data_IF_702183121869
#
_entry.id   IF_702183121869
#
_cell.length_a   1.000
_cell.length_b   1.000
_cell.length_c   1.000
_cell.angle_alpha   90.00
_cell.angle_beta   90.00
_cell.angle_gamma   90.00
#
_symmetry.space_group_name_H-M   'P 1'
#
loop_
_entity.id
_entity.type
_entity.pdbx_description
1 polymer ?
#
# COMPACT_ATOMS: atom_id res chain seq x y z
N UNK A 1 20.05 -6.04 11.45
CA UNK A 1 19.22 -6.88 11.05
C UNK A 1 18.22 -6.61 12.01
N UNK A 2 17.09 -6.00 11.77
CA UNK A 2 16.00 -5.66 12.68
C UNK A 2 15.56 -6.31 13.32
N UNK A 3 15.59 -6.66 14.41
CA UNK A 3 14.72 -8.00 14.75
C UNK A 3 13.08 -7.95 14.53
N UNK A 4 12.83 -9.12 13.91
CA UNK A 4 10.91 -9.04 14.13
C UNK A 4 10.35 -8.86 15.87
N UNK A 5 9.49 -8.16 15.47
CA UNK A 5 8.74 -7.72 16.61
C UNK A 5 7.48 -8.13 16.68
N UNK A 6 6.70 -9.25 16.66
CA UNK A 6 5.44 -9.64 16.66
C UNK A 6 5.05 -9.19 17.65
N UNK A 7 5.11 -7.81 18.76
CA UNK A 7 4.16 -7.78 19.60
C UNK A 7 3.37 -6.44 19.03
N UNK A 8 4.47 -5.97 18.06
CA UNK A 8 4.17 -4.48 17.54
C UNK A 8 3.23 -5.07 16.01
N UNK A 9 3.20 -5.85 15.39
CA UNK A 9 2.73 -6.29 14.28
C UNK A 9 1.29 -6.89 14.18
N UNK A 10 0.63 -7.56 15.76
CA UNK A 10 -0.49 -8.02 16.21
C UNK A 10 -1.68 -7.39 15.91
N UNK A 11 -1.26 -5.55 15.40
CA UNK A 11 -2.40 -5.14 15.10
C UNK A 11 -2.93 -5.10 13.80
N UNK A 12 -2.04 -5.55 13.00
CA UNK A 12 -1.86 -4.96 11.46
C UNK A 12 -2.50 -6.91 10.76
N UNK A 13 -2.72 -7.81 11.57
CA UNK A 13 -2.97 -8.79 11.27
C UNK A 13 -1.93 -9.32 9.88
N UNK A 14 -1.02 -8.76 9.97
CA UNK A 14 -0.38 -9.71 8.63
C UNK A 14 0.47 -10.73 9.55
N UNK A 15 1.13 -11.95 8.16
CA UNK A 15 2.03 -13.15 9.00
C UNK A 15 3.49 -12.77 7.99
N UNK A 16 4.31 -13.30 8.40
CA UNK A 16 5.41 -13.80 7.58
C UNK A 16 5.87 -15.07 7.56
N UNK A 17 5.62 -15.48 6.21
CA UNK A 17 6.56 -16.98 6.18
C UNK A 17 7.35 -16.85 4.88
N UNK A 18 8.01 -18.27 5.13
CA UNK A 18 9.36 -18.90 4.39
C UNK A 18 8.74 -19.60 2.81
N UNK A 19 8.67 -19.36 1.99
CA UNK A 19 8.14 -20.41 1.12
C UNK A 19 9.62 -20.96 0.13
N UNK A 20 10.09 -21.72 0.11
CA UNK A 20 11.29 -22.29 -0.75
C UNK A 20 12.52 -21.28 -0.89
N UNK A 21 12.60 -20.82 0.61
CA UNK A 21 13.72 -19.69 0.88
C UNK A 21 13.25 -18.38 0.75
N UNK A 22 12.24 -18.04 0.14
CA UNK A 22 12.05 -16.79 -0.19
C UNK A 22 10.91 -16.14 1.15
N UNK A 23 10.81 -15.04 1.51
CA UNK A 23 10.63 -14.08 2.14
C UNK A 23 8.90 -13.77 1.91
N UNK A 24 7.92 -14.43 2.60
CA UNK A 24 6.36 -13.74 1.58
C UNK A 24 5.51 -13.53 2.87
N UNK A 25 5.02 -12.34 2.65
CA UNK A 25 4.28 -11.82 3.61
C UNK A 25 2.65 -11.59 3.10
N UNK A 26 2.13 -12.47 3.95
CA UNK A 26 0.79 -12.28 4.11
C UNK A 26 -0.44 -10.78 4.57
N UNK A 27 -0.69 -10.25 3.87
CA UNK A 27 -1.64 -9.18 4.52
C UNK A 27 -3.18 -9.43 4.49
N UNK A 28 -3.94 -8.96 4.79
CA UNK A 28 -5.55 -8.83 4.38
C UNK A 28 -5.67 -7.52 3.78
N UNK A 29 -6.79 -7.20 2.94
CA UNK A 29 -7.13 -6.12 2.41
C UNK A 29 -7.51 -5.02 3.53
N UNK A 30 -7.20 -3.90 3.55
CA UNK A 30 -7.51 -2.83 4.26
C UNK A 30 -8.27 -1.64 3.88
N UNK A 31 -9.11 -1.54 4.61
CA UNK A 31 -10.11 -0.19 4.36
C UNK A 31 -8.92 0.98 5.13
N UNK A 32 -9.51 1.98 4.96
CA UNK A 32 -8.73 3.34 5.59
C UNK A 32 -8.82 3.21 7.09
N UNK A 33 -7.24 3.47 7.47
CA UNK A 33 -6.71 3.51 8.78
C UNK A 33 -7.86 4.54 9.86
N UNK A 34 -8.89 4.26 10.31
CA UNK A 34 -9.52 5.03 11.23
C UNK A 34 -8.27 5.78 12.76
N UNK A 35 -7.04 6.61 12.22
CA UNK A 35 -6.78 7.34 13.58
C UNK A 35 -7.58 8.01 14.37
N UNK A 36 -7.57 7.32 16.12
CA UNK A 36 -8.44 8.06 16.62
C UNK A 36 -7.37 9.68 17.14
N UNK A 37 -8.26 10.80 17.58
CA UNK A 37 -7.11 11.86 17.80
C UNK A 37 -6.40 11.73 18.81
N UNK A 38 -6.34 10.73 19.57
CA UNK A 38 -5.23 10.60 21.12
C UNK A 38 -4.37 8.86 20.81
N UNK A 39 -4.55 8.45 19.57
CA UNK A 39 -3.51 7.45 19.46
C UNK A 39 -3.15 7.32 18.14
N UNK A 40 -2.32 6.94 17.79
CA UNK A 40 -1.34 6.77 16.88
C UNK A 40 -1.30 5.11 16.06
N UNK A 41 -1.79 4.24 16.92
CA UNK A 41 -2.18 3.33 16.59
C UNK A 41 -3.78 2.98 15.70
N UNK A 42 -3.71 3.06 14.66
CA UNK A 42 -4.87 2.93 13.66
C UNK A 42 -6.03 1.22 13.76
N UNK A 43 -6.84 1.55 14.21
CA UNK A 43 -7.99 0.23 14.10
C UNK A 43 -8.20 0.06 12.43
N UNK A 44 -7.97 -1.41 12.00
CA UNK A 44 -7.85 -1.71 10.71
C UNK A 44 -8.99 -2.54 10.76
N UNK A 45 -9.50 -2.28 9.56
CA UNK A 45 -10.84 -3.30 8.94
C UNK A 45 -10.15 -4.10 7.68
N UNK A 46 -11.17 -4.73 7.39
CA UNK A 46 -11.40 -5.61 6.09
C UNK A 46 -11.81 -4.62 5.48
N UNK A 47 -10.80 -4.36 4.11
CA UNK A 47 -11.38 -3.96 2.93
C UNK A 47 -12.02 -4.50 1.65
N UNK A 48 -11.99 -3.89 0.92
CA UNK A 48 -12.07 -3.83 -0.75
C UNK A 48 -11.03 -3.88 -1.45
N UNK A 49 -10.64 -4.49 -2.52
CA UNK A 49 -9.30 -4.40 -3.07
C UNK A 49 -9.38 -2.35 -3.41
N UNK A 50 -10.43 -2.03 -4.22
CA UNK A 50 -11.18 -0.88 -3.89
C UNK A 50 -10.20 -0.12 -2.95
N UNK A 51 -10.84 0.02 -1.87
CA UNK A 51 -10.35 0.24 -0.34
C UNK A 51 -9.10 0.34 -0.38
N UNK A 52 -8.10 -0.67 -0.73
CA UNK A 52 -6.73 -0.76 0.04
C UNK A 52 -6.24 -0.26 -1.47
N UNK A 53 -6.70 0.09 -2.55
CA UNK A 53 -5.35 0.70 -3.60
C UNK A 53 -6.11 1.99 -3.72
N UNK A 54 -7.35 2.60 -2.33
CA UNK A 54 -6.94 4.10 -2.40
C UNK A 54 -6.29 4.49 -1.13
N UNK A 55 -5.84 3.61 -0.05
CA UNK A 55 -4.97 4.25 0.70
C UNK A 55 -3.45 4.02 0.73
N UNK A 56 -2.91 3.53 -0.49
CA UNK A 56 -1.41 3.51 -1.49
C UNK A 56 -0.99 4.90 -1.63
N UNK A 57 0.19 4.77 -1.69
CA UNK A 57 0.66 6.09 -2.07
C UNK A 57 0.90 6.98 -3.11
N UNK A 58 0.89 5.87 -4.56
CA UNK A 58 0.87 5.97 -5.97
C UNK A 58 0.18 5.01 -6.72
N UNK A 59 -0.44 5.70 -7.63
CA UNK A 59 -1.74 4.25 -8.68
C UNK A 59 -0.65 3.06 -9.03
N UNK A 60 0.36 3.26 -9.59
CA UNK A 60 1.68 2.54 -10.07
C UNK A 60 1.55 1.31 -9.07
N UNK A 61 1.78 1.88 -8.04
CA UNK A 61 1.74 0.72 -6.15
C UNK A 61 0.79 0.12 -5.74
N UNK A 62 -0.38 0.44 -6.38
CA UNK A 62 -2.01 -0.30 -5.96
C UNK A 62 -2.27 -0.97 -7.16
N UNK A 63 -1.54 -1.63 -7.86
CA UNK A 63 -1.80 -2.17 -8.95
C UNK A 63 -2.13 -4.00 -8.38
N UNK A 64 -2.70 -4.71 -8.35
CA UNK A 64 -2.53 -6.05 -7.63
C UNK A 64 -2.64 -7.21 -8.94
N UNK A 65 -1.90 -8.58 -8.72
CA UNK A 65 -1.67 -9.98 -9.51
C UNK A 65 -2.52 -10.69 -9.10
N UNK A 66 -3.56 -10.84 -9.28
CA UNK A 66 -4.86 -12.26 -9.26
C UNK A 66 -4.19 -13.34 -9.62
N UNK A 67 -3.75 -14.36 -8.72
CA UNK A 67 -3.04 -15.51 -8.92
C UNK A 67 -4.08 -16.41 -9.49
N UNK A 68 -5.39 -16.29 -9.26
CA UNK A 68 -6.42 -17.09 -9.77
C UNK A 68 -6.12 -17.16 -11.49
N UNK A 69 -6.68 -15.84 -11.57
CA UNK A 69 -6.73 -15.54 -13.22
C UNK A 69 -5.75 -15.15 -14.01
N UNK A 70 -4.75 -15.01 -12.97
CA UNK A 70 -3.24 -14.72 -14.26
C UNK A 70 -3.40 -13.55 -14.55
N UNK A 71 -4.39 -12.43 -13.87
CA UNK A 71 -4.21 -11.09 -14.69
C UNK A 71 -3.94 -9.89 -13.59
N UNK A 72 -3.48 -8.63 -14.18
CA UNK A 72 -3.12 -7.44 -13.34
C UNK A 72 -4.45 -6.96 -13.26
N UNK A 73 -5.11 -6.50 -11.68
CA UNK A 73 -6.03 -5.92 -11.55
C UNK A 73 -5.57 -4.27 -11.33
N UNK A 74 -6.37 -3.29 -11.97
CA UNK A 74 -6.11 -1.96 -11.38
C UNK A 74 -7.82 -1.63 -11.28
N UNK A 75 -7.55 -1.41 -10.00
CA UNK A 75 -9.15 -0.87 -8.87
C UNK A 75 -9.07 0.53 -9.17
N UNK A 76 -7.97 1.14 -9.29
CA UNK A 76 -7.78 2.68 -9.56
C UNK A 76 -7.91 3.42 -10.76
N UNK A 77 -8.12 2.19 -12.11
CA UNK A 77 -8.14 2.67 -12.89
C UNK A 77 -7.38 3.30 -14.17
N UNK A 78 -5.93 3.54 -13.41
CA UNK A 78 -5.11 4.56 -14.09
C UNK A 78 -3.61 4.26 -13.58
N UNK A 79 -3.43 2.72 -12.72
CA UNK A 79 -2.26 2.60 -12.08
C UNK A 79 -0.99 2.19 -13.56
N UNK A 80 -1.80 1.34 -14.14
CA UNK A 80 -1.30 0.72 -15.81
C UNK A 80 -0.96 1.44 -16.55
N UNK A 81 -1.91 2.39 -17.13
CA UNK A 81 -1.49 4.00 -17.40
C UNK A 81 -0.72 4.74 -16.99
N UNK A 82 -0.60 5.23 -16.13
CA UNK A 82 0.78 5.95 -15.32
C UNK A 82 2.14 5.33 -14.91
N UNK A 83 1.76 4.06 -14.74
CA UNK A 83 3.00 3.15 -14.87
C UNK A 83 3.78 3.25 -16.84
N UNK A 84 2.99 3.11 -17.41
CA UNK A 84 3.49 3.10 -18.73
C UNK A 84 4.13 4.47 -18.84
N UNK A 85 3.54 5.53 -18.77
CA UNK A 85 3.68 6.72 -18.63
C UNK A 85 4.80 7.34 -17.92
N UNK A 86 5.34 6.61 -16.73
CA UNK A 86 6.45 6.74 -15.87
C UNK A 86 5.69 8.31 -14.91
N UNK A 87 4.44 8.20 -15.26
CA UNK A 87 3.76 8.99 -13.65
C UNK A 87 3.51 8.55 -12.02
N UNK A 88 4.20 9.86 -11.53
CA UNK A 88 3.92 9.10 -10.00
C UNK A 88 2.16 10.09 -9.88
N UNK A 89 1.05 9.45 -9.88
CA UNK A 89 -0.36 10.48 -9.65
C UNK A 89 -0.93 9.48 -8.07
N UNK A 90 -1.75 10.43 -7.31
CA UNK A 90 -1.86 9.49 -6.22
C UNK A 90 -3.20 9.08 -6.25
N UNK A 91 -3.87 7.99 -5.76
CA UNK A 91 -5.15 7.20 -6.01
C UNK A 91 -6.65 8.14 -5.59
N UNK A 92 -6.45 8.97 -4.17
CA UNK A 92 -7.00 10.02 -4.08
C UNK A 92 -6.75 11.02 -4.13
N UNK A 93 -7.18 12.18 -3.89
CA UNK A 93 -6.81 13.75 -4.17
C UNK A 93 -5.26 13.93 -3.19
N UNK A 94 -4.33 14.58 -3.79
CA UNK A 94 -3.03 14.70 -3.56
C UNK A 94 -2.95 14.97 -1.66
N UNK A 95 -3.74 16.30 -1.53
CA UNK A 95 -3.95 17.03 -0.38
C UNK A 95 -4.43 15.85 0.37
N UNK A 96 -5.15 14.51 0.44
CA UNK A 96 -5.73 14.09 1.30
C UNK A 96 -4.85 13.08 1.69
N UNK A 97 -4.19 11.75 0.33
CA UNK A 97 -3.24 11.51 0.24
C UNK A 97 -1.51 11.74 1.37
N UNK A 98 -1.40 13.13 0.85
CA UNK A 98 -0.09 13.55 1.91
C UNK A 98 -0.65 14.00 3.78
N UNK A 99 -1.72 14.43 3.62
CA UNK A 99 -1.67 14.48 4.79
C UNK A 99 -2.28 13.47 5.74
N UNK A 100 -2.67 11.90 5.83
CA UNK A 100 -3.01 10.95 5.58
C UNK A 100 -1.50 10.26 6.20
N UNK A 101 0.02 10.76 4.83
CA UNK A 101 0.77 10.03 5.45
C UNK A 101 2.25 10.99 4.61
N UNK A 102 2.20 11.76 5.43
CA UNK A 102 3.18 13.13 4.97
C UNK A 102 4.65 12.38 4.46
N UNK A 103 5.07 10.97 5.14
CA UNK A 103 6.14 10.67 4.42
C UNK A 103 6.11 10.14 2.15
N UNK A 104 4.36 10.02 2.73
CA UNK A 104 4.41 9.70 1.05
C UNK A 104 5.28 10.40 -0.27
N UNK A 105 5.42 12.01 0.49
CA UNK A 105 6.46 13.42 -0.15
C UNK A 105 7.43 12.81 -0.28
N UNK A 106 8.08 12.59 0.29
CA UNK A 106 9.63 11.94 0.75
C UNK A 106 9.43 10.89 -0.43
N UNK A 107 8.83 9.61 -0.20
CA UNK A 107 8.39 8.98 -1.46
C UNK A 107 8.69 8.97 -2.95
N UNK A 108 7.57 9.99 -3.10
CA UNK A 108 7.05 10.85 -4.33
C UNK A 108 8.71 11.30 -4.81
N UNK A 109 9.35 12.02 -4.34
CA UNK A 109 10.99 12.68 -4.43
C UNK A 109 11.78 11.26 -4.79
N UNK A 110 11.88 10.44 -3.57
CA UNK A 110 12.78 9.12 -4.07
C UNK A 110 12.42 8.54 -5.25
N UNK A 111 11.38 8.40 -5.78
CA UNK A 111 10.76 7.65 -7.39
C UNK A 111 10.97 8.42 -8.35
N UNK A 112 10.51 9.78 -8.17
CA UNK A 112 11.34 10.70 -9.42
C UNK A 112 12.86 10.83 -9.25
N UNK A 113 13.37 10.52 -8.48
CA UNK A 113 14.69 10.35 -9.00
C UNK A 113 15.30 8.75 -9.19
N UNK A 114 14.93 7.96 -8.64
CA UNK A 114 15.23 6.61 -8.67
C UNK A 114 15.01 6.08 -10.21
N UNK A 115 13.72 6.55 -11.12
CA UNK A 115 13.04 6.15 -12.15
C UNK A 115 12.87 7.17 -13.14
N UNK A 116 13.69 8.11 -13.68
CA UNK A 116 14.10 8.42 -14.68
C UNK A 116 14.01 8.24 -16.15
#
# INVERSE_FOLDING_TARGET
VIAANPAQSKHLETATLKVHGIDVDIANLRAQEIYQEDSRIPTVRFGTPLEDSERRDFTANALFFNLHTKCVEDWTQKGMSDLFHGRLVTPLEPVQTFHDDPLRVLRAIRFGVRYQ
#
